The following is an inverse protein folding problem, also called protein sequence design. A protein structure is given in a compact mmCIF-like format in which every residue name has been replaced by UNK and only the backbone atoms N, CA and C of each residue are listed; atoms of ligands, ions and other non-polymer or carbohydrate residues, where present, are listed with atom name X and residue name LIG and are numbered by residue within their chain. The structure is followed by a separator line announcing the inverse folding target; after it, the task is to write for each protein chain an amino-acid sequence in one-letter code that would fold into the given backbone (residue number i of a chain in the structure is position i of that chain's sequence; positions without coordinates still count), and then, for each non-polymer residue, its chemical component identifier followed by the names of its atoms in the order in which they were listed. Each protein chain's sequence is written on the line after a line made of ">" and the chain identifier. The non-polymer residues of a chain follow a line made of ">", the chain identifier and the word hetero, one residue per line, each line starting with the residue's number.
data_IF_434199948361
#
_entry.id   IF_434199948361
#
_cell.length_a   1.000
_cell.length_b   1.000
_cell.length_c   1.000
_cell.angle_alpha   90.00
_cell.angle_beta   90.00
_cell.angle_gamma   90.00
#
_symmetry.space_group_name_H-M   'P 1'
#
loop_
_entity.id
_entity.type
_entity.pdbx_description
1 polymer ?
#
# COMPACT_ATOMS: atom_id res chain seq x y z
N UNK A 1 18.57 -3.03 13.96
CA UNK A 1 17.03 -2.75 14.22
C UNK A 1 16.69 -2.78 15.60
N UNK A 2 15.71 -2.40 16.22
CA UNK A 2 15.15 -2.13 17.24
C UNK A 2 13.85 -3.39 17.41
N UNK A 3 14.61 -4.28 18.14
CA UNK A 3 13.33 -5.70 18.33
C UNK A 3 12.85 -5.44 19.18
N UNK A 4 12.51 -4.09 19.45
CA UNK A 4 11.13 -3.68 20.27
C UNK A 4 10.01 -3.86 19.83
N UNK A 5 9.28 -4.65 20.64
CA UNK A 5 7.86 -4.81 20.23
C UNK A 5 6.68 -4.18 21.15
N UNK A 6 6.42 -3.42 21.18
CA UNK A 6 5.04 -2.72 21.97
C UNK A 6 4.45 -3.38 22.53
N UNK A 7 3.70 -4.12 21.46
CA UNK A 7 2.43 -5.14 22.13
C UNK A 7 2.97 -6.24 23.05
N UNK A 8 4.33 -6.65 23.39
CA UNK A 8 4.67 -6.80 24.47
C UNK A 8 4.50 -6.19 25.70
N UNK A 9 4.64 -5.13 25.70
CA UNK A 9 4.91 -4.20 26.86
C UNK A 9 4.02 -3.12 26.79
N UNK A 10 2.48 -3.39 27.32
CA UNK A 10 1.63 -2.76 27.13
C UNK A 10 0.98 -1.44 26.18
N UNK A 11 1.56 -1.56 24.78
CA UNK A 11 1.53 -0.91 23.53
C UNK A 11 2.40 0.60 23.83
N UNK A 12 3.38 0.25 24.97
CA UNK A 12 4.10 1.72 25.16
C UNK A 12 5.65 1.35 24.32
N UNK A 13 6.05 2.03 23.74
CA UNK A 13 7.80 2.15 22.69
C UNK A 13 8.69 1.69 24.20
N UNK A 14 9.65 1.93 23.30
CA UNK A 14 11.20 1.72 23.93
C UNK A 14 11.61 3.09 24.96
N UNK A 15 10.98 3.91 24.75
CA UNK A 15 11.26 5.13 25.61
C UNK A 15 9.86 5.27 26.54
N UNK A 16 8.98 4.52 26.68
CA UNK A 16 7.60 4.32 27.94
C UNK A 16 6.69 5.45 26.78
N UNK A 17 6.85 5.55 25.81
CA UNK A 17 5.80 6.36 25.40
C UNK A 17 4.58 5.88 24.31
N UNK A 18 3.67 5.95 24.80
CA UNK A 18 2.26 5.06 24.06
C UNK A 18 2.93 4.76 22.46
N UNK A 19 2.60 4.01 22.01
CA UNK A 19 3.08 3.46 20.51
C UNK A 19 1.45 3.48 19.58
N UNK A 20 1.48 4.55 19.12
CA UNK A 20 0.42 4.79 17.94
C UNK A 20 0.24 3.47 16.79
N UNK A 21 1.01 2.89 16.95
CA UNK A 21 0.58 1.14 16.09
C UNK A 21 -0.05 0.11 16.77
N UNK A 22 -0.21 0.28 18.09
CA UNK A 22 -0.97 -0.48 19.05
C UNK A 22 -1.85 -0.25 19.85
N UNK A 23 -1.99 -0.78 20.40
CA UNK A 23 -3.48 -0.38 21.52
C UNK A 23 -4.68 0.62 21.42
N UNK A 24 -4.82 1.23 20.30
CA UNK A 24 -5.80 2.51 20.14
C UNK A 24 -7.05 1.51 19.68
N UNK A 25 -7.30 0.42 18.54
CA UNK A 25 -7.83 -0.35 18.16
C UNK A 25 -8.47 1.01 17.07
N UNK A 26 -8.22 1.64 16.71
CA UNK A 26 -9.00 3.20 16.00
C UNK A 26 -7.73 2.98 14.54
N UNK A 27 -8.47 3.06 13.76
CA UNK A 27 -7.71 3.16 12.55
C UNK A 27 -7.21 5.20 12.26
N UNK A 28 -5.88 5.14 12.71
CA UNK A 28 -6.18 7.04 12.55
C UNK A 28 -6.71 7.73 13.42
N UNK A 29 -6.88 7.47 14.61
CA UNK A 29 -7.03 8.28 15.98
C UNK A 29 -8.44 9.37 15.57
N UNK A 30 -9.54 8.44 15.58
CA UNK A 30 -10.60 9.66 14.97
C UNK A 30 -11.78 8.78 14.35
N UNK A 31 -13.11 8.65 14.15
CA UNK A 31 -14.06 8.25 13.09
C UNK A 31 -13.48 8.73 11.69
N UNK A 32 -12.91 7.60 11.58
CA UNK A 32 -12.47 7.98 10.24
C UNK A 32 -13.09 7.26 8.72
N UNK A 33 -14.14 7.73 8.37
CA UNK A 33 -14.61 6.95 7.08
C UNK A 33 -13.85 6.42 6.27
N UNK A 34 -14.52 5.27 6.11
CA UNK A 34 -13.89 4.04 5.89
C UNK A 34 -13.54 4.24 3.90
N UNK A 35 -14.69 4.79 3.37
CA UNK A 35 -14.73 5.12 2.40
C UNK A 35 -13.28 6.44 1.86
N UNK A 36 -13.53 7.07 2.69
CA UNK A 36 -12.05 8.55 3.17
C UNK A 36 -11.23 8.08 3.39
N UNK A 37 -11.09 7.13 4.18
CA UNK A 37 -9.35 6.44 4.73
C UNK A 37 -8.95 5.31 3.14
N UNK A 38 -9.85 4.91 2.50
CA UNK A 38 -9.51 4.34 1.58
C UNK A 38 -9.09 5.15 0.00
N UNK A 39 -10.03 6.41 0.18
CA UNK A 39 -9.53 7.39 -0.78
C UNK A 39 -7.59 7.98 -0.56
N UNK A 40 -7.74 8.44 0.57
CA UNK A 40 -6.62 8.92 0.80
C UNK A 40 -4.88 7.49 0.61
N UNK A 41 -5.93 6.34 1.27
CA UNK A 41 -4.82 5.48 1.30
C UNK A 41 -4.19 4.48 0.14
N UNK A 42 -5.79 4.97 -0.87
CA UNK A 42 -5.61 4.42 -2.94
C UNK A 42 -4.81 6.03 -2.98
N UNK A 43 -4.51 6.86 -2.48
CA UNK A 43 -3.74 7.79 -3.51
C UNK A 43 -1.95 7.42 -2.90
N UNK A 44 -1.98 6.47 -2.51
CA UNK A 44 -0.36 6.33 -2.70
C UNK A 44 -0.28 6.24 -4.20
N UNK A 45 0.62 7.17 -4.74
CA UNK A 45 1.15 6.94 -6.18
C UNK A 45 1.95 6.07 -6.58
N UNK A 46 1.88 4.96 -6.05
CA UNK A 46 2.51 3.60 -5.90
C UNK A 46 1.68 2.33 -5.38
N UNK A 47 0.79 1.81 -6.22
CA UNK A 47 0.24 0.32 -5.83
C UNK A 47 -0.66 0.25 -5.10
N UNK A 48 -1.79 0.00 -5.40
CA UNK A 48 -3.21 -1.03 -5.48
C UNK A 48 -4.64 -0.35 -6.29
N UNK A 49 -4.37 -0.38 -7.39
CA UNK A 49 -5.62 -0.73 -8.04
C UNK A 49 -6.03 -2.16 -7.98
N UNK A 50 -6.84 -2.19 -7.79
CA UNK A 50 -7.27 -4.04 -7.26
C UNK A 50 -8.46 -3.50 -8.41
N UNK A 51 -8.58 -3.65 -9.48
CA UNK A 51 -9.58 -3.92 -10.68
C UNK A 51 -9.46 -5.15 -10.86
N UNK A 52 -10.55 -5.90 -10.64
CA UNK A 52 -11.86 -6.88 -10.76
C UNK A 52 -11.15 -6.94 -12.66
N UNK A 53 -11.33 -8.37 -12.93
CA UNK A 53 -11.19 -8.81 -14.34
C UNK A 53 -12.47 -8.56 -15.17
N UNK A 54 -11.21 -7.78 -16.21
CA UNK A 54 -12.02 -8.13 -17.81
C UNK A 54 -13.16 -6.86 -18.30
N UNK A 55 -12.10 -6.04 -19.48
CA UNK A 55 -12.10 -6.42 -20.83
C UNK A 55 -11.98 -5.13 -21.95
N UNK A 56 -11.76 -5.47 -22.81
CA UNK A 56 -11.39 -4.85 -24.09
C UNK A 56 -10.57 -3.31 -24.14
N UNK A 57 -9.14 -3.62 -24.60
CA UNK A 57 -8.27 -2.97 -24.83
C UNK A 57 -6.93 -3.78 -25.54
N UNK A 58 -6.63 -4.57 -26.27
CA UNK A 58 -5.33 -5.43 -27.27
C UNK A 58 -4.78 -6.25 -26.36
N UNK A 59 -4.48 -6.87 -26.76
CA UNK A 59 -3.34 -7.83 -25.76
C UNK A 59 -1.84 -7.50 -25.60
N UNK A 60 -1.60 -6.17 -25.25
CA UNK A 60 -0.47 -5.62 -25.60
C UNK A 60 0.49 -6.49 -23.85
N UNK A 61 1.23 -7.10 -24.29
CA UNK A 61 1.91 -7.50 -22.62
C UNK A 61 3.51 -6.70 -23.01
N UNK A 62 3.37 -6.05 -21.95
CA UNK A 62 4.46 -4.91 -21.53
C UNK A 62 5.62 -5.93 -20.87
N UNK A 63 5.45 -7.20 -20.39
CA UNK A 63 6.78 -8.49 -20.49
C UNK A 63 7.08 -8.80 -21.25
N UNK A 64 6.69 -9.46 -22.18
CA UNK A 64 6.60 -9.74 -24.06
C UNK A 64 7.43 -8.71 -24.61
N UNK A 65 7.78 -7.31 -24.08
CA UNK A 65 7.95 -5.81 -24.84
C UNK A 65 9.31 -5.25 -23.75
N UNK A 66 9.98 -6.35 -22.98
CA UNK A 66 11.01 -5.91 -22.37
C UNK A 66 11.08 -4.83 -21.03
N UNK A 67 9.24 -5.12 -20.42
CA UNK A 67 9.19 -4.13 -19.27
C UNK A 67 8.06 -3.17 -19.78
N UNK A 68 8.16 -2.66 -21.40
CA UNK A 68 7.92 -0.68 -21.80
C UNK A 68 6.53 -1.30 -22.12
N UNK A 69 5.36 -0.15 -21.73
CA UNK A 69 3.44 -0.06 -22.51
C UNK A 69 3.43 0.28 -23.78
N UNK A 70 2.41 0.14 -24.63
CA UNK A 70 2.66 0.06 -25.39
C UNK A 70 3.24 1.99 -26.50
N UNK A 71 3.15 3.11 -25.47
CA UNK A 71 3.69 3.85 -25.98
C UNK A 71 5.20 4.01 -25.72
N UNK A 72 5.73 2.74 -25.55
CA UNK A 72 7.69 2.65 -24.92
C UNK A 72 7.41 3.44 -23.97
N UNK A 73 6.92 3.74 -22.75
CA UNK A 73 7.23 4.10 -21.32
C UNK A 73 7.46 2.65 -20.76
N UNK A 74 8.28 2.92 -19.62
CA UNK A 74 8.22 1.83 -18.74
C UNK A 74 7.11 1.53 -17.73
N UNK A 75 6.71 0.27 -17.79
CA UNK A 75 5.91 -0.25 -16.95
C UNK A 75 6.39 -0.60 -15.86
N UNK A 76 5.92 0.00 -14.62
CA UNK A 76 5.91 -0.29 -13.18
C UNK A 76 5.35 -1.22 -12.50
N UNK A 77 4.68 -2.31 -13.27
CA UNK A 77 4.22 -3.24 -12.84
C UNK A 77 4.80 -4.81 -13.20
N UNK A 78 5.37 -4.40 -14.07
CA UNK A 78 6.64 -5.18 -15.13
C UNK A 78 8.06 -4.83 -13.64
N UNK A 79 8.42 -5.99 -12.61
CA UNK A 79 9.33 -5.38 -12.29
C UNK A 79 10.15 -6.31 -13.16
N UNK A 80 11.37 -4.88 -13.89
CA UNK A 80 12.56 -5.48 -14.40
C UNK A 80 13.79 -6.51 -13.75
N UNK A 81 13.40 -7.68 -14.19
CA UNK A 81 14.94 -8.43 -13.73
C UNK A 81 16.04 -8.45 -13.91
#
# INVERSE_FOLDING_TARGET
>A
MSDYKPTEHDGLRNDGQPDGRVGTGEFAHGKVDPHKAGEKGGKTTDGASGESLGSSGGDYKPTEHGGLKKDGSPDGRVKGN
#
